data_IF_443036531136
#
_entry.id   IF_443036531136
#
_cell.length_a   1.000
_cell.length_b   1.000
_cell.length_c   1.000
_cell.angle_alpha   90.00
_cell.angle_beta   90.00
_cell.angle_gamma   90.00
#
_symmetry.space_group_name_H-M   'P 1'
#
loop_
_entity.id
_entity.type
_entity.pdbx_description
1 polymer ?
#
# COMPACT_ATOMS: atom_id res chain seq x y z
N UNK A 1 -2.23 12.64 -22.23
CA UNK A 1 -1.52 12.92 -21.33
C UNK A 1 -1.28 11.60 -20.66
N UNK A 2 -0.03 11.28 -20.81
CA UNK A 2 0.88 10.28 -20.33
C UNK A 2 0.51 9.90 -19.13
N UNK A 3 0.15 8.84 -18.50
CA UNK A 3 -0.29 8.84 -16.86
C UNK A 3 1.13 8.17 -16.48
N UNK A 4 1.72 8.05 -15.29
CA UNK A 4 2.49 6.99 -14.71
C UNK A 4 1.63 5.52 -14.06
N UNK A 5 1.65 5.15 -14.36
CA UNK A 5 1.19 3.82 -13.99
C UNK A 5 2.44 2.46 -13.20
N UNK A 6 1.69 1.78 -12.66
CA UNK A 6 2.97 0.41 -12.10
C UNK A 6 2.88 0.88 -10.74
N UNK A 7 2.33 0.25 -10.02
CA UNK A 7 2.33 -0.65 -8.59
C UNK A 7 1.50 -1.30 -8.05
N UNK A 8 2.12 -2.28 -7.21
CA UNK A 8 1.21 -3.31 -6.75
C UNK A 8 2.32 -3.39 -5.35
N UNK A 9 0.82 -2.90 -4.29
CA UNK A 9 0.88 -3.01 -2.78
C UNK A 9 -0.01 -3.92 -2.23
N UNK A 10 0.45 -4.91 -1.29
CA UNK A 10 0.03 -6.03 -0.86
C UNK A 10 0.44 -5.90 0.76
N UNK A 11 -1.14 -6.04 1.58
CA UNK A 11 -0.61 -6.30 2.91
C UNK A 11 -1.55 -7.40 3.11
N UNK A 12 -1.12 -8.46 4.18
CA UNK A 12 -1.70 -9.27 4.82
C UNK A 12 -1.03 -9.28 6.17
N UNK A 13 -2.71 -9.95 7.05
CA UNK A 13 -2.25 -9.82 8.54
C UNK A 13 -2.84 -11.26 8.68
N UNK A 14 -2.01 -12.52 9.39
CA UNK A 14 -1.79 -13.53 9.91
C UNK A 14 -1.51 -13.52 11.39
N UNK A 15 -2.18 -14.21 11.54
CA UNK A 15 -2.25 -14.13 13.37
C UNK A 15 -1.96 -12.61 14.21
N UNK A 16 -0.66 -13.04 14.86
CA UNK A 16 -0.37 -11.37 15.55
C UNK A 16 0.94 -10.94 14.36
N UNK A 17 0.87 -11.64 13.07
CA UNK A 17 1.99 -10.45 12.20
C UNK A 17 0.97 -10.00 11.10
N UNK A 18 1.73 -8.41 10.55
CA UNK A 18 1.26 -7.98 9.05
C UNK A 18 2.52 -7.50 8.63
N UNK A 19 2.02 -8.16 7.65
CA UNK A 19 3.02 -7.59 6.55
C UNK A 19 2.87 -6.70 5.34
N UNK A 20 3.78 -5.95 4.65
CA UNK A 20 2.78 -5.14 3.73
C UNK A 20 4.38 -5.11 2.62
N UNK A 21 3.91 -5.24 1.63
CA UNK A 21 5.14 -4.95 0.36
C UNK A 21 4.73 -4.27 -0.67
N UNK A 22 5.52 -4.00 -1.55
CA UNK A 22 5.13 -3.85 -2.95
C UNK A 22 6.46 -4.24 -4.16
N UNK A 23 5.93 -3.79 -5.78
CA UNK A 23 7.42 -4.09 -6.68
C UNK A 23 8.12 -2.57 -6.40
N UNK A 24 8.68 -3.01 -7.78
CA UNK A 24 9.70 -1.48 -7.60
C UNK A 24 9.20 -0.68 -8.99
N UNK A 25 8.63 -0.82 -10.13
CA UNK A 25 8.21 -0.85 -11.39
C UNK A 25 7.55 0.96 -10.73
N UNK A 26 7.94 1.79 -12.09
CA UNK A 26 7.24 2.90 -12.23
C UNK A 26 7.16 2.93 -13.96
N UNK A 27 6.53 3.02 -14.42
CA UNK A 27 6.08 2.98 -16.19
C UNK A 27 5.48 4.47 -16.46
N UNK A 28 5.74 5.16 -17.69
CA UNK A 28 5.52 5.98 -18.14
C UNK A 28 5.00 5.55 -19.59
N UNK A 29 3.51 5.47 -19.92
CA UNK A 29 3.18 5.04 -21.10
C UNK A 29 3.39 3.36 -21.65
N UNK A 30 4.25 3.35 -22.07
CA UNK A 30 4.89 2.05 -22.72
C UNK A 30 6.51 1.75 -22.28
N UNK A 31 6.95 2.43 -21.26
CA UNK A 31 8.31 2.55 -20.96
C UNK A 31 8.44 2.69 -19.24
N UNK A 32 8.99 1.47 -19.16
CA UNK A 32 9.86 1.41 -17.42
C UNK A 32 11.06 2.50 -17.52
N UNK A 33 10.55 2.94 -16.79
CA UNK A 33 11.23 4.66 -16.70
C UNK A 33 12.42 4.14 -15.06
N UNK A 34 11.59 3.22 -14.16
CA UNK A 34 12.62 2.99 -13.05
C UNK A 34 12.07 1.64 -12.64
N UNK A 35 12.73 0.67 -12.53
CA UNK A 35 12.24 -0.81 -11.72
C UNK A 35 13.04 -1.05 -10.47
N UNK A 36 13.52 0.02 -9.58
CA UNK A 36 14.07 -0.31 -8.36
C UNK A 36 13.54 1.25 -7.21
N UNK A 37 12.12 1.50 -7.68
CA UNK A 37 11.59 2.34 -6.94
C UNK A 37 10.87 1.89 -5.71
N UNK A 38 11.23 2.26 -4.51
CA UNK A 38 10.77 2.18 -2.90
C UNK A 38 9.45 3.43 -2.65
N UNK A 39 8.61 1.66 -2.22
CA UNK A 39 6.74 2.20 -2.36
C UNK A 39 6.42 1.87 -0.75
N UNK A 40 7.14 1.37 -0.19
CA UNK A 40 6.91 1.27 0.96
C UNK A 40 7.72 1.67 1.91
N UNK A 41 7.09 2.26 3.26
CA UNK A 41 7.84 2.64 4.26
C UNK A 41 7.23 2.07 5.56
N UNK A 42 7.96 2.80 6.60
CA UNK A 42 7.74 2.35 8.09
C UNK A 42 7.79 4.13 8.75
N UNK A 43 6.20 4.39 9.00
CA UNK A 43 6.75 5.80 9.74
C UNK A 43 5.98 5.52 11.27
N UNK A 44 6.33 6.79 12.00
CA UNK A 44 5.79 6.54 13.30
C UNK A 44 6.56 5.83 13.94
N UNK A 45 7.83 5.86 14.53
CA UNK A 45 8.54 5.06 15.31
C UNK A 45 8.69 3.21 14.79
N UNK A 46 8.85 3.22 13.58
CA UNK A 46 8.64 1.95 13.10
C UNK A 46 7.44 1.45 13.39
N UNK A 47 6.03 1.81 13.99
CA UNK A 47 5.38 1.50 14.50
C UNK A 47 4.04 1.20 13.08
N UNK A 48 4.61 1.87 12.08
CA UNK A 48 3.28 1.86 11.34
C UNK A 48 3.95 1.73 9.67
N UNK A 49 2.91 0.38 9.21
CA UNK A 49 3.66 0.33 7.59
C UNK A 49 3.00 1.20 6.75
N UNK A 50 3.40 1.68 5.56
CA UNK A 50 2.89 3.00 4.89
C UNK A 50 3.05 2.13 3.23
N UNK A 51 2.33 2.03 1.83
CA UNK A 51 2.54 1.96 0.66
C UNK A 51 1.37 2.47 -0.04
N UNK A 52 2.06 3.40 -1.44
CA UNK A 52 1.52 3.98 -2.05
C UNK A 52 1.50 3.69 -3.48
N UNK A 53 0.43 3.60 -4.10
CA UNK A 53 -0.05 3.75 -5.12
C UNK A 53 -0.56 5.27 -5.87
N UNK A 54 0.22 5.34 -6.59
CA UNK A 54 -0.34 7.04 -7.66
C UNK A 54 1.71 6.82 -8.24
N UNK A 55 1.08 8.87 -8.47
CA UNK A 55 2.82 8.87 -9.03
C UNK A 55 3.00 9.48 -7.80
N UNK A 56 5.17 9.04 -7.63
CA UNK A 56 5.83 8.81 -7.11
C UNK A 56 6.00 10.12 -6.62
N UNK A 57 5.51 11.26 -7.23
CA UNK A 57 6.20 12.87 -6.78
C UNK A 57 4.93 13.23 -5.74
N UNK A 58 3.97 12.69 -5.25
CA UNK A 58 2.43 12.85 -4.74
C UNK A 58 2.79 11.87 -3.09
N UNK A 59 3.57 10.84 -3.64
CA UNK A 59 3.95 10.06 -2.20
C UNK A 59 4.48 10.22 -1.68
N UNK A 60 5.31 11.55 -1.89
CA UNK A 60 6.36 11.77 -0.61
C UNK A 60 5.25 13.03 0.38
N UNK A 61 4.32 13.50 -0.31
CA UNK A 61 3.58 14.65 0.19
C UNK A 61 2.27 13.25 1.21
N UNK A 62 1.95 12.52 0.74
CA UNK A 62 0.65 12.59 1.64
C UNK A 62 1.80 11.11 2.41
N UNK A 63 2.69 10.55 2.69
CA UNK A 63 3.39 10.11 3.48
C UNK A 63 3.70 10.40 4.69
N UNK A 64 4.35 12.28 4.89
CA UNK A 64 4.60 13.48 5.34
C UNK A 64 3.21 13.66 5.57
N UNK A 65 2.01 13.81 5.75
CA UNK A 65 0.97 13.95 5.91
C UNK A 65 0.61 13.33 6.73
N UNK A 66 0.40 11.69 6.48
CA UNK A 66 0.36 11.00 7.24
C UNK A 66 0.96 10.79 8.57
N UNK A 67 2.13 11.08 8.61
CA UNK A 67 2.59 11.15 9.70
C UNK A 67 2.66 11.93 10.76
N UNK A 68 2.26 13.39 10.31
CA UNK A 68 2.18 13.92 10.98
C UNK A 68 0.34 14.08 11.69
N UNK A 69 -0.16 13.24 11.23
CA UNK A 69 -1.69 12.66 11.79
C UNK A 69 -1.11 11.82 12.83
N UNK A 70 -0.50 10.98 12.99
CA UNK A 70 0.21 10.24 13.56
C UNK A 70 0.85 10.36 14.69
N UNK A 71 1.51 11.56 14.46
CA UNK A 71 1.93 12.29 15.70
C UNK A 71 1.34 12.96 16.34
N UNK A 72 0.47 13.72 15.49
CA UNK A 72 -0.85 14.49 16.33
C UNK A 72 -1.85 13.90 17.21
N UNK A 73 -2.45 12.87 16.69
CA UNK A 73 -3.28 11.55 17.48
C UNK A 73 -2.24 10.48 17.87
N UNK A 74 -0.95 10.32 18.42
CA UNK A 74 -0.59 9.13 19.19
C UNK A 74 -0.25 8.12 18.43
N UNK A 75 -0.28 7.80 17.24
CA UNK A 75 -0.42 6.56 17.05
C UNK A 75 -1.73 6.02 16.52
N UNK A 76 -2.85 6.12 16.53
CA UNK A 76 -3.74 6.02 16.61
C UNK A 76 -4.31 5.89 14.93
N UNK A 77 -3.89 4.46 14.25
CA UNK A 77 -4.02 4.38 13.22
C UNK A 77 -5.45 5.08 12.33
N UNK A 78 -6.55 4.38 12.79
CA UNK A 78 -7.63 4.34 12.05
C UNK A 78 -8.40 6.31 11.96
N UNK A 79 -7.91 6.67 13.28
CA UNK A 79 -8.00 8.69 13.60
C UNK A 79 -7.37 8.71 12.83
N UNK A 80 -6.19 8.71 12.66
CA UNK A 80 -5.10 9.87 11.77
C UNK A 80 -5.44 9.18 9.74
N UNK A 81 -5.63 7.81 10.06
CA UNK A 81 -6.55 8.00 8.27
C UNK A 81 -7.61 9.05 8.08
N UNK A 82 -8.90 8.77 9.14
CA UNK A 82 -10.15 9.49 9.07
C UNK A 82 -9.52 11.16 8.57
N UNK A 83 -8.56 11.36 9.33
CA UNK A 83 -8.32 12.86 9.47
C UNK A 83 -7.43 13.05 8.08
N UNK A 84 -6.48 12.49 7.65
CA UNK A 84 -5.83 12.65 6.64
C UNK A 84 -6.74 12.51 5.36
N UNK A 85 -7.83 11.63 5.47
CA UNK A 85 -9.11 11.25 4.21
C UNK A 85 -9.82 12.90 4.38
N UNK A 86 -10.16 13.32 5.42
CA UNK A 86 -10.72 14.57 5.37
C UNK A 86 -10.03 15.50 4.61
N UNK A 87 -8.63 15.53 4.94
CA UNK A 87 -7.68 16.80 4.65
C UNK A 87 -7.73 16.27 2.97
N UNK A 88 -7.75 15.37 2.74
CA UNK A 88 -7.44 14.71 1.26
C UNK A 88 -8.46 15.43 0.45
N UNK A 89 -9.72 15.37 1.09
CA UNK A 89 -11.13 15.60 0.26
C UNK A 89 -11.07 17.24 -0.23
N UNK A 90 -10.95 18.16 1.07
CA UNK A 90 -10.88 19.12 1.11
C UNK A 90 -10.12 20.03 0.80
N UNK A 91 -8.68 19.60 0.85
CA UNK A 91 -7.67 20.58 0.14
C UNK A 91 -7.29 20.28 -0.55
N UNK A 92 -7.41 21.92 -1.37
CA UNK A 92 -6.78 21.71 -3.02
C UNK A 92 -5.96 21.42 -3.56
N UNK A 93 -4.53 21.15 -3.32
CA UNK A 93 -3.42 20.91 -3.33
C UNK A 93 -3.70 18.63 -3.30
N UNK A 94 -4.27 18.21 -2.17
CA UNK A 94 -4.10 17.09 -2.25
C UNK A 94 -5.71 16.29 -2.62
N UNK A 95 -6.62 17.12 -3.14
CA UNK A 95 -7.83 16.71 -3.84
C UNK A 95 -7.27 16.32 -5.49
N UNK A 96 -6.59 16.82 -5.99
CA UNK A 96 -6.01 16.69 -7.32
C UNK A 96 -4.91 14.95 -7.46
N UNK A 97 -4.52 14.79 -6.28
CA UNK A 97 -3.59 13.82 -6.38
C UNK A 97 -4.68 12.06 -6.64
N UNK A 98 -4.44 11.51 -7.67
CA UNK A 98 -5.32 10.19 -8.21
C UNK A 98 -3.96 8.95 -7.38
N UNK A 99 -4.82 8.87 -6.09
CA UNK A 99 -3.71 8.20 -5.30
C UNK A 99 -4.71 6.87 -4.39
N UNK A 100 -3.90 5.80 -4.05
CA UNK A 100 -4.09 5.55 -2.62
C UNK A 100 -3.26 4.97 -1.61
N UNK A 101 -3.59 5.00 -0.45
CA UNK A 101 -2.84 4.63 0.43
C UNK A 101 -3.32 3.05 1.17
N UNK A 102 -2.34 1.77 1.16
CA UNK A 102 -2.56 0.98 2.15
C UNK A 102 -1.61 1.34 3.40
N UNK A 103 -2.18 1.24 4.83
CA UNK A 103 -1.16 1.44 5.84
C UNK A 103 -2.07 0.42 6.71
N UNK A 104 -0.74 -0.28 7.38
CA UNK A 104 -1.23 -0.75 8.90
C UNK A 104 -0.26 -0.66 10.00
N UNK A 105 -0.17 -1.18 11.16
CA UNK A 105 -0.13 -1.32 12.61
C UNK A 105 -0.65 -2.64 13.15
N UNK A 106 -0.17 -2.92 14.30
CA UNK A 106 -0.38 -4.38 15.00
C UNK A 106 -1.93 -4.51 15.33
N UNK A 107 -2.69 -3.44 15.28
CA UNK A 107 -3.77 -3.78 15.67
C UNK A 107 -4.84 -3.73 14.04
N UNK A 108 -5.09 -2.74 13.02
CA UNK A 108 -5.42 -3.03 11.92
C UNK A 108 -4.81 -2.46 10.41
N UNK A 109 -5.32 -2.58 9.76
CA UNK A 109 -5.26 -2.96 7.83
C UNK A 109 -5.90 -1.91 7.49
N UNK A 110 -6.09 -0.80 6.51
CA UNK A 110 -6.94 0.45 6.27
C UNK A 110 -6.02 0.71 4.82
N UNK A 111 -7.56 1.05 3.63
CA UNK A 111 -7.36 1.30 2.53
C UNK A 111 -7.58 2.90 2.91
N UNK A 112 -6.68 3.93 2.46
CA UNK A 112 -7.45 5.55 2.65
C UNK A 112 -7.14 5.84 0.66
N UNK A 113 -8.32 6.48 0.57
CA UNK A 113 -8.67 6.94 -0.85
C UNK A 113 -8.53 8.60 -0.83
N UNK A 114 -7.91 9.24 -2.40
CA UNK A 114 -8.56 10.37 -2.75
C UNK A 114 -9.73 11.20 -2.63
N UNK A 115 -11.02 10.40 -2.72
CA UNK A 115 -12.43 10.24 -2.67
C UNK A 115 -12.65 10.60 -0.97
N UNK A 116 -11.85 10.36 0.09
CA UNK A 116 -11.97 10.48 1.63
C UNK A 116 -12.82 9.53 1.88
N UNK A 117 -12.31 8.07 1.47
CA UNK A 117 -13.11 6.92 2.07
C UNK A 117 -11.52 6.20 2.75
N UNK A 118 -11.77 5.54 3.89
CA UNK A 118 -11.23 4.55 4.84
C UNK A 118 -11.72 3.61 4.84
N UNK A 119 -11.34 2.40 4.17
CA UNK A 119 -11.84 1.26 4.27
C UNK A 119 -11.27 0.29 5.15
N UNK A 120 -11.32 -0.98 6.20
CA UNK A 120 -11.08 -1.83 6.78
C UNK A 120 -11.67 -3.22 5.99
N UNK A 121 -10.56 -3.73 4.92
CA UNK A 121 -10.84 -4.74 4.30
C UNK A 121 -10.90 -6.34 5.41
N UNK A 122 -12.22 -6.70 4.56
CA UNK A 122 -12.03 -8.15 4.90
C UNK A 122 -11.02 -9.49 5.06
N UNK A 123 -10.57 -10.05 6.05
CA UNK A 123 -9.76 -10.90 5.69
C UNK A 123 -8.20 -10.79 6.20
N UNK A 124 -7.96 -9.29 6.45
CA UNK A 124 -6.55 -9.07 6.81
C UNK A 124 -6.03 -8.57 5.35
N UNK A 125 -6.38 -8.72 4.41
CA UNK A 125 -5.88 -8.78 2.55
C UNK A 125 -6.13 -7.15 2.27
N UNK A 126 -5.04 -6.48 2.23
CA UNK A 126 -5.10 -4.81 1.23
C UNK A 126 -4.23 -4.90 0.18
N UNK A 127 -5.29 -4.57 -0.69
CA UNK A 127 -4.00 -4.61 -1.92
C UNK A 127 -4.68 -3.59 -2.99
N UNK A 128 -3.80 -2.73 -3.57
CA UNK A 128 -3.96 -1.77 -3.88
C UNK A 128 -3.03 -1.50 -5.41
N UNK A 129 -3.16 -0.59 -6.50
CA UNK A 129 -2.71 -0.34 -7.08
C UNK A 129 -2.74 -1.29 -8.81
N UNK A 130 -2.75 -1.41 -10.02
CA UNK A 130 -2.11 -1.87 -11.47
C UNK A 130 -2.51 -3.43 -10.78
N UNK A 131 -1.23 -3.80 -10.30
CA UNK A 131 -1.70 -5.28 -9.77
C UNK A 131 -2.49 -5.95 -8.85
N UNK A 132 -2.99 -4.97 -7.94
CA UNK A 132 -3.97 -5.01 -6.74
C UNK A 132 -4.96 -6.33 -6.82
N UNK A 133 -5.69 -6.33 -8.00
CA UNK A 133 -6.78 -7.55 -7.79
C UNK A 133 -5.82 -9.18 -8.26
N UNK A 134 -4.98 -9.41 -9.09
CA UNK A 134 -3.67 -10.28 -8.87
C UNK A 134 -3.08 -11.01 -7.93
N UNK A 135 -2.65 -9.43 -7.02
CA UNK A 135 -1.86 -10.10 -5.85
C UNK A 135 -3.16 -10.36 -4.56
N UNK A 136 -4.20 -9.57 -4.90
CA UNK A 136 -5.33 -10.03 -3.74
C UNK A 136 -6.01 -11.51 -3.83
N UNK A 137 -6.03 -11.64 -5.07
CA UNK A 137 -6.71 -13.23 -5.36
C UNK A 137 -5.80 -14.17 -4.80
N UNK A 138 -4.51 -14.15 -5.69
CA UNK A 138 -3.27 -14.81 -4.99
C UNK A 138 -2.88 -15.27 -3.24
N UNK A 139 -3.40 -13.75 -2.86
CA UNK A 139 -3.11 -13.90 -1.10
C UNK A 139 -3.88 -14.73 -0.72
N UNK A 140 -5.65 -14.20 -1.20
CA UNK A 140 -6.58 -15.19 -0.60
C UNK A 140 -6.63 -16.53 -0.88
N UNK A 141 -6.03 -17.40 -1.71
CA UNK A 141 -5.73 -18.38 -2.06
C UNK A 141 -4.76 -19.16 -0.94
N UNK A 142 -3.65 -18.67 -1.38
CA UNK A 142 -2.34 -18.79 -0.28
C UNK A 142 -3.39 -18.74 1.04
N UNK A 143 -3.81 -17.73 1.37
CA UNK A 143 -4.49 -17.85 3.28
C UNK A 143 -4.97 -18.90 3.49
N UNK A 144 -5.76 -19.13 2.51
CA UNK A 144 -7.13 -20.15 2.84
C UNK A 144 -6.48 -21.67 2.43
N UNK A 145 -5.99 -21.92 1.92
CA UNK A 145 -5.17 -23.36 1.60
C UNK A 145 -3.55 -23.62 2.23
N UNK A 146 -2.93 -22.67 2.58
CA UNK A 146 -1.62 -23.35 3.30
C UNK A 146 -1.63 -22.48 4.66
N UNK A 147 -0.42 -22.94 5.55
CA UNK A 147 0.05 -22.52 6.55
C UNK A 147 1.24 -21.39 6.34
N UNK A 148 1.73 -21.08 5.26
CA UNK A 148 2.95 -19.56 4.71
C UNK A 148 2.38 -18.43 5.84
N UNK A 149 3.80 -17.92 6.35
CA UNK A 149 3.39 -16.94 6.94
C UNK A 149 2.95 -15.25 6.43
N UNK A 150 2.95 -14.75 7.11
CA UNK A 150 2.42 -13.07 6.69
C UNK A 150 3.03 -12.56 5.18
N UNK A 151 4.70 -12.95 5.12
CA UNK A 151 5.30 -12.24 4.68
C UNK A 151 5.85 -13.13 3.42
N UNK A 152 5.17 -14.24 3.75
CA UNK A 152 5.97 -15.59 2.34
C UNK A 152 4.31 -14.99 1.27
N UNK A 153 2.69 -15.10 2.18
CA UNK A 153 1.99 -14.75 1.09
C UNK A 153 2.53 -13.82 0.54
N UNK A 154 2.68 -12.84 0.62
CA UNK A 154 2.68 -11.57 0.44
C UNK A 154 4.34 -11.53 -1.04
N UNK A 155 4.97 -12.14 -0.33
CA UNK A 155 5.99 -12.34 -1.46
C UNK A 155 5.68 -12.83 -2.83
N UNK A 156 5.16 -14.47 -2.24
CA UNK A 156 4.76 -15.23 -3.77
C UNK A 156 3.50 -14.34 -4.00
N UNK A 157 2.36 -13.97 -3.63
CA UNK A 157 1.17 -13.15 -4.61
C UNK A 157 1.45 -11.85 -5.33
N UNK A 158 3.17 -11.38 -4.53
CA UNK A 158 3.29 -9.70 -5.30
C UNK A 158 4.50 -10.86 -6.88
N UNK A 159 4.77 -12.20 -6.60
CA UNK A 159 5.82 -12.94 -7.76
C UNK A 159 4.35 -12.67 -8.63
N UNK A 160 3.32 -13.56 -8.01
CA UNK A 160 2.29 -13.88 -9.17
C UNK A 160 2.12 -12.42 -10.03
N UNK A 161 1.59 -11.57 -8.95
CA UNK A 161 1.00 -10.57 -9.73
C UNK A 161 2.20 -9.35 -10.68
N UNK A 162 3.66 -9.71 -9.92
CA UNK A 162 4.77 -9.50 -11.30
C UNK A 162 4.61 -10.47 -12.85
N UNK A 163 4.07 -11.23 -12.51
CA UNK A 163 4.10 -12.25 -13.93
C UNK A 163 2.89 -11.90 -14.97
N UNK A 164 1.84 -11.41 -14.32
CA UNK A 164 0.62 -11.53 -14.75
C UNK A 164 0.38 -9.92 -15.20
N UNK A 165 0.57 -8.84 -14.49
CA UNK A 165 0.63 -7.47 -15.23
C UNK A 165 1.67 -6.73 -15.57
N UNK A 166 1.74 -6.38 -16.47
CA UNK A 166 2.74 -5.44 -17.56
C UNK A 166 3.00 -4.00 -16.82
N UNK A 167 2.52 -3.80 -15.37
CA UNK A 167 2.86 -1.89 -15.05
C UNK A 167 3.56 -3.08 -13.50
N UNK A 168 3.60 -3.83 -13.20
CA UNK A 168 4.53 -3.91 -12.25
C UNK A 168 5.77 -5.43 -12.81
N UNK A 169 6.70 -5.03 -11.42
CA UNK A 169 7.81 -5.93 -11.00
C UNK A 169 8.06 -7.26 -10.08
N UNK A 170 9.10 -7.99 -10.30
CA UNK A 170 9.82 -8.75 -9.12
C UNK A 170 10.30 -8.08 -8.18
N UNK A 171 10.98 -6.96 -8.00
CA UNK A 171 11.36 -6.37 -7.09
C UNK A 171 10.78 -6.02 -6.22
N UNK A 172 10.83 -6.79 -5.08
CA UNK A 172 9.52 -6.88 -4.30
C UNK A 172 10.37 -6.18 -2.51
N UNK A 173 9.74 -5.01 -2.49
CA UNK A 173 10.18 -4.73 -1.01
C UNK A 173 9.17 -5.22 0.19
N UNK A 174 9.36 -6.21 1.33
CA UNK A 174 8.74 -6.12 1.91
C UNK A 174 8.93 -5.69 3.14
N UNK A 175 8.12 -5.49 4.25
CA UNK A 175 8.19 -4.92 5.48
C UNK A 175 6.71 -5.31 6.76
N UNK A 176 7.30 -6.06 8.00
CA UNK A 176 6.94 -6.65 8.56
C UNK A 176 6.58 -6.42 10.30
N UNK A 177 5.57 -5.72 10.66
CA UNK A 177 5.39 -5.70 12.06
C UNK A 177 4.68 -6.84 12.73
N UNK A 178 5.09 -7.24 14.37
CA UNK A 178 4.40 -8.76 15.20
C UNK A 178 4.40 -7.59 16.25
#
# INVERSE_FOLDING_TARGET
METFHGTTILSVRRERTVALGGDGQVTLGNVVVKASARKVRRLYQDKVLAGFAGATADAFTLFERFEAKLDKHQGQLTRSAVELAKDWRSDRVLRRLEAMLAVADRSASLIITGTGDVLEPELGIVAIGSGGPYAQAAARALIENTELSAREVVQRSLDIAGELCIYTNRNIVIETLE
#
